data_IF_942180809631
#
_entry.id   IF_942180809631
#
_cell.length_a   1.000
_cell.length_b   1.000
_cell.length_c   1.000
_cell.angle_alpha   90.00
_cell.angle_beta   90.00
_cell.angle_gamma   90.00
#
_symmetry.space_group_name_H-M   'P 1'
#
loop_
_entity.id
_entity.type
_entity.pdbx_description
1 polymer ?
#
# COMPACT_ATOMS: atom_id res chain seq x y z
N UNK A 1 28.85 -34.46 9.23
CA UNK A 1 28.14 -34.90 8.19
C UNK A 1 27.03 -34.33 8.96
N UNK A 2 26.65 -33.09 8.48
CA UNK A 2 25.49 -32.40 7.20
C UNK A 2 24.48 -32.08 7.84
N UNK A 3 23.75 -31.22 7.69
CA UNK A 3 24.13 -30.06 7.66
C UNK A 3 22.77 -28.75 8.11
N UNK A 4 23.31 -28.20 8.60
CA UNK A 4 22.81 -26.76 8.75
C UNK A 4 21.89 -26.00 8.18
N UNK A 5 20.31 -26.07 7.83
CA UNK A 5 19.49 -25.01 7.09
C UNK A 5 18.80 -24.24 7.99
N UNK A 6 19.71 -22.79 8.28
CA UNK A 6 18.73 -21.57 8.38
C UNK A 6 18.33 -21.11 7.27
N UNK A 7 16.67 -21.03 7.17
CA UNK A 7 16.15 -20.73 6.90
C UNK A 7 14.78 -19.79 7.32
N UNK A 8 14.49 -19.20 6.85
CA UNK A 8 12.64 -18.49 7.37
C UNK A 8 12.94 -17.62 8.47
N UNK A 9 13.73 -16.60 8.53
CA UNK A 9 13.38 -15.42 8.90
C UNK A 9 13.10 -13.99 7.75
N UNK A 10 11.75 -14.44 7.84
CA UNK A 10 11.44 -13.46 6.62
C UNK A 10 10.20 -12.77 7.53
N UNK A 11 10.43 -11.76 8.24
CA UNK A 11 9.62 -11.15 8.92
C UNK A 11 8.37 -10.79 8.25
N UNK A 12 7.13 -11.36 8.02
CA UNK A 12 5.91 -10.65 7.75
C UNK A 12 5.47 -10.10 8.70
N UNK A 13 5.88 -8.53 8.22
CA UNK A 13 5.66 -7.09 8.60
C UNK A 13 3.63 -7.02 9.16
N UNK A 14 3.84 -7.72 10.41
CA UNK A 14 1.87 -7.24 10.55
C UNK A 14 1.76 -6.09 10.65
N UNK A 15 1.54 -4.94 9.97
CA UNK A 15 1.16 -3.58 10.64
C UNK A 15 -0.21 -3.52 11.05
N UNK A 16 -0.22 -3.87 12.25
CA UNK A 16 -1.45 -3.56 13.33
C UNK A 16 -1.35 -1.84 13.12
N UNK A 17 -2.20 -1.05 12.43
CA UNK A 17 -2.62 0.08 12.59
C UNK A 17 -3.59 -0.07 14.11
N UNK A 18 -3.41 0.17 15.28
CA UNK A 18 -4.04 0.90 15.76
C UNK A 18 -3.42 2.02 16.52
N UNK A 19 -4.68 3.10 16.34
CA UNK A 19 -4.33 4.41 16.31
C UNK A 19 -4.10 4.52 17.92
N UNK A 20 -2.91 4.82 17.97
CA UNK A 20 -2.64 5.90 20.00
C UNK A 20 -1.37 6.98 19.22
N UNK A 21 -1.86 7.67 19.92
CA UNK A 21 -1.02 8.68 19.67
C UNK A 21 0.29 8.93 20.81
N UNK A 22 1.22 8.54 20.71
CA UNK A 22 2.46 8.70 21.59
C UNK A 22 3.73 9.16 20.55
N UNK A 23 4.49 9.85 20.85
CA UNK A 23 5.87 10.84 20.70
C UNK A 23 6.54 9.94 20.32
N UNK A 24 7.05 10.26 18.86
CA UNK A 24 8.66 9.28 18.83
C UNK A 24 10.00 10.26 19.57
N UNK A 25 10.57 9.17 19.77
CA UNK A 25 12.42 9.52 20.21
C UNK A 25 13.00 9.74 18.38
N UNK A 26 14.36 11.11 18.78
CA UNK A 26 15.33 11.01 17.79
C UNK A 26 16.38 9.63 18.27
N UNK A 27 16.83 9.05 16.50
CA UNK A 27 17.68 7.99 16.51
C UNK A 27 18.91 9.63 16.46
N UNK A 28 19.64 9.15 16.64
CA UNK A 28 21.14 9.36 16.43
C UNK A 28 21.95 9.25 15.01
N UNK A 29 22.81 9.71 14.53
CA UNK A 29 23.35 9.77 13.01
C UNK A 29 24.54 8.50 13.27
N UNK A 30 24.69 7.56 11.93
CA UNK A 30 25.56 7.23 11.60
C UNK A 30 25.90 6.36 9.82
N UNK A 31 26.41 6.31 8.85
CA UNK A 31 27.52 6.69 7.98
C UNK A 31 27.27 5.69 7.13
N UNK A 32 26.56 5.95 5.50
CA UNK A 32 26.64 5.88 4.15
C UNK A 32 27.20 4.33 3.72
N UNK A 33 26.14 4.63 2.12
CA UNK A 33 27.30 4.02 0.97
C UNK A 33 26.83 4.52 -0.25
N UNK A 34 27.81 5.44 -0.98
CA UNK A 34 27.32 6.24 -1.89
C UNK A 34 27.38 5.90 -3.56
N UNK A 35 26.69 5.08 -3.84
CA UNK A 35 26.02 5.34 -5.22
C UNK A 35 24.14 4.71 -5.78
N UNK A 36 24.09 4.35 -4.48
CA UNK A 36 22.20 3.74 -4.61
C UNK A 36 21.43 5.18 -3.86
N UNK A 37 22.28 6.25 -2.96
CA UNK A 37 21.63 7.22 -2.51
C UNK A 37 20.38 8.36 -3.31
N UNK A 38 21.08 8.72 -4.49
CA UNK A 38 21.28 9.81 -5.05
C UNK A 38 19.94 9.50 -6.17
N UNK A 39 19.79 8.29 -6.47
CA UNK A 39 18.30 7.94 -7.29
C UNK A 39 16.88 7.70 -6.43
N UNK A 40 17.15 7.10 -4.92
CA UNK A 40 15.88 7.19 -4.02
C UNK A 40 15.47 8.13 -3.51
N UNK A 41 16.77 9.11 -3.72
CA UNK A 41 16.48 10.63 -2.96
C UNK A 41 15.57 11.68 -4.22
N UNK A 42 15.95 10.81 -5.00
CA UNK A 42 15.22 11.88 -6.43
C UNK A 42 13.28 11.56 -6.31
N UNK A 43 13.76 10.59 -6.58
CA UNK A 43 11.92 10.03 -6.52
C UNK A 43 11.02 10.19 -4.94
N UNK A 44 11.98 10.33 -4.01
CA UNK A 44 11.22 10.78 -3.01
C UNK A 44 10.87 12.46 -2.95
N UNK A 45 11.91 12.83 -3.78
CA UNK A 45 12.12 14.59 -3.39
C UNK A 45 10.34 14.89 -4.89
N UNK A 46 10.25 14.03 -5.66
CA UNK A 46 8.91 14.12 -6.59
C UNK A 46 8.08 13.40 -5.89
N UNK A 47 8.32 12.29 -5.20
CA UNK A 47 7.00 11.86 -4.65
C UNK A 47 6.40 12.68 -3.76
N UNK A 48 7.17 13.98 -2.68
CA UNK A 48 6.93 14.87 -1.47
C UNK A 48 6.19 16.07 -2.49
N UNK A 49 6.95 16.12 -3.39
CA UNK A 49 6.24 17.51 -4.16
C UNK A 49 5.00 17.54 -5.36
N UNK A 50 4.64 16.08 -5.49
CA UNK A 50 3.45 15.50 -5.63
C UNK A 50 2.48 15.09 -4.85
N UNK A 51 2.91 14.76 -3.14
CA UNK A 51 1.45 14.94 -2.47
C UNK A 51 0.99 16.20 -2.31
N UNK A 52 2.67 17.24 -2.18
CA UNK A 52 2.05 18.71 -1.78
C UNK A 52 1.05 19.17 -2.82
N UNK A 53 1.60 18.79 -4.30
CA UNK A 53 0.74 19.39 -5.45
C UNK A 53 -1.01 19.05 -5.36
N UNK A 54 -1.16 17.69 -5.07
CA UNK A 54 -2.52 17.00 -5.08
C UNK A 54 -2.93 17.26 -3.48
N UNK A 55 -2.83 18.14 -2.42
CA UNK A 55 -2.97 17.77 -1.26
C UNK A 55 -3.14 16.41 -0.27
N UNK A 56 -2.22 15.48 -0.69
CA UNK A 56 -2.22 14.42 -0.41
C UNK A 56 -1.37 14.63 1.27
N UNK A 57 -1.89 13.23 2.03
CA UNK A 57 -1.20 13.10 3.45
C UNK A 57 -0.87 11.90 3.11
N UNK A 58 0.22 10.92 2.50
CA UNK A 58 1.07 9.95 3.09
C UNK A 58 0.78 9.45 4.20
N UNK A 59 0.46 8.40 4.83
CA UNK A 59 0.20 7.60 6.24
C UNK A 59 1.17 6.63 6.00
N UNK A 60 1.17 5.83 5.60
CA UNK A 60 2.11 4.26 5.38
C UNK A 60 2.18 3.83 3.98
N UNK A 61 3.41 3.50 3.63
CA UNK A 61 3.27 2.38 2.28
C UNK A 61 3.91 1.07 2.18
N UNK A 62 4.30 0.51 2.29
CA UNK A 62 5.09 -0.71 1.69
C UNK A 62 5.03 -1.02 0.28
N UNK A 63 4.82 0.06 -0.59
CA UNK A 63 5.13 -0.55 -2.07
C UNK A 63 6.58 0.50 -2.78
N UNK A 64 6.50 0.54 -4.26
CA UNK A 64 7.92 1.29 -5.22
C UNK A 64 7.11 2.66 -5.08
N UNK A 65 7.74 4.03 -5.24
CA UNK A 65 7.89 5.31 -5.38
C UNK A 65 6.71 5.73 -6.88
N UNK A 66 7.44 5.10 -7.54
CA UNK A 66 6.51 4.55 -8.89
C UNK A 66 4.61 3.96 -8.67
N UNK A 67 4.91 3.11 -7.85
CA UNK A 67 3.58 2.45 -7.57
C UNK A 67 2.82 3.48 -6.38
N UNK A 68 3.20 4.20 -5.37
CA UNK A 68 2.99 5.62 -5.02
C UNK A 68 2.22 6.46 -5.62
N UNK A 69 2.91 6.86 -6.69
CA UNK A 69 2.85 7.96 -7.55
C UNK A 69 1.67 7.56 -8.18
N UNK A 70 1.68 6.34 -8.82
CA UNK A 70 0.36 6.43 -9.67
C UNK A 70 -0.52 5.92 -8.84
N UNK A 71 -0.42 5.39 -7.84
CA UNK A 71 -1.90 5.82 -6.37
C UNK A 71 -2.66 7.05 -6.41
N UNK A 72 -1.32 7.67 -6.02
CA UNK A 72 -1.72 9.60 -5.85
C UNK A 72 -2.44 10.08 -6.59
N UNK A 73 -1.74 10.26 -8.08
CA UNK A 73 -2.57 10.32 -9.30
C UNK A 73 -3.71 10.37 -9.48
N UNK A 74 -3.91 8.74 -9.46
CA UNK A 74 -5.14 7.93 -9.77
C UNK A 74 -6.55 9.05 -8.71
N UNK A 75 -6.15 8.71 -7.61
CA UNK A 75 -6.76 9.01 -6.68
C UNK A 75 -7.29 10.28 -6.97
N UNK A 76 -6.06 11.56 -6.94
CA UNK A 76 -6.19 12.81 -7.23
C UNK A 76 -7.55 12.78 -8.89
N UNK A 77 -7.15 12.55 -9.41
CA UNK A 77 -7.75 12.73 -10.77
C UNK A 77 -9.21 11.99 -11.09
N UNK A 78 -9.78 11.09 -9.68
CA UNK A 78 -10.81 10.39 -10.17
C UNK A 78 -11.96 11.41 -8.43
N UNK A 79 -10.60 12.15 -8.02
CA UNK A 79 -11.33 13.28 -7.00
C UNK A 79 -12.33 14.66 -7.82
N UNK A 80 -10.83 14.55 -8.44
CA UNK A 80 -11.39 15.96 -9.51
C UNK A 80 -12.27 15.85 -11.08
N UNK A 81 -12.80 14.85 -10.81
CA UNK A 81 -13.38 14.50 -11.79
C UNK A 81 -15.02 14.03 -11.23
N UNK A 82 -14.84 13.73 -9.70
CA UNK A 82 -16.18 13.55 -9.36
C UNK A 82 -17.19 14.95 -9.00
N UNK A 83 -18.31 15.14 -8.14
CA UNK A 83 -18.84 15.88 -7.52
C UNK A 83 -18.12 16.19 -6.39
N UNK A 84 -17.90 17.44 -6.37
CA UNK A 84 -16.69 18.12 -5.54
C UNK A 84 -17.58 17.93 -3.64
N UNK A 85 -18.93 18.20 -3.81
CA UNK A 85 -20.10 18.20 -3.14
C UNK A 85 -20.10 16.96 -2.28
N UNK A 86 -20.15 16.13 -3.65
CA UNK A 86 -20.16 14.39 -2.41
C UNK A 86 -19.63 13.61 -3.27
N UNK A 87 -18.66 13.32 -3.20
CA UNK A 87 -17.58 12.32 -3.53
C UNK A 87 -18.23 11.19 -2.75
N UNK A 88 -18.49 10.09 -3.95
CA UNK A 88 -18.79 8.66 -3.73
C UNK A 88 -17.59 7.73 -3.52
N UNK A 89 -17.27 7.34 -2.00
CA UNK A 89 -16.50 6.92 -1.49
C UNK A 89 -16.30 5.30 -1.77
N UNK A 90 -17.18 4.52 -1.92
CA UNK A 90 -17.45 3.19 -2.76
C UNK A 90 -17.11 3.70 -4.39
N UNK A 91 -17.26 4.28 -5.10
CA UNK A 91 -17.04 3.96 -6.68
C UNK A 91 -15.52 4.63 -7.07
N UNK A 92 -15.03 5.60 -5.86
CA UNK A 92 -13.63 5.83 -6.00
C UNK A 92 -12.51 4.80 -5.24
N UNK A 93 -13.19 3.71 -4.63
CA UNK A 93 -12.32 2.81 -4.05
C UNK A 93 -12.28 2.06 -5.19
N UNK A 94 -13.69 1.27 -5.95
CA UNK A 94 -13.81 0.78 -6.64
C UNK A 94 -13.20 1.21 -7.81
N UNK A 95 -13.05 2.09 -8.56
CA UNK A 95 -12.26 2.38 -9.31
C UNK A 95 -10.72 2.30 -9.24
N UNK A 96 -9.94 2.81 -8.11
CA UNK A 96 -8.61 2.53 -7.97
C UNK A 96 -8.29 1.08 -7.18
N UNK A 97 -9.63 0.30 -7.09
CA UNK A 97 -8.97 -1.39 -6.92
C UNK A 97 -9.05 -1.63 -8.66
N UNK A 98 -9.76 -1.60 -9.33
CA UNK A 98 -9.91 -1.66 -10.73
C UNK A 98 -8.57 -1.63 -11.47
N UNK A 99 -8.00 -0.11 -11.38
CA UNK A 99 -7.18 -0.08 -12.12
C UNK A 99 -5.42 -0.49 -11.14
N UNK A 100 -5.59 -0.98 -10.26
CA UNK A 100 -4.05 -1.70 -9.89
C UNK A 100 -4.62 -3.04 -10.43
N UNK A 101 -6.06 -3.65 -10.05
CA UNK A 101 -5.50 -5.25 -10.96
C UNK A 101 -5.18 -5.32 -12.02
N UNK A 102 -5.68 -4.14 -12.61
CA UNK A 102 -5.33 -4.06 -14.12
C UNK A 102 -3.91 -3.89 -14.64
N UNK A 103 -3.44 -2.91 -13.64
CA UNK A 103 -2.01 -2.67 -14.12
C UNK A 103 -1.21 -3.80 -13.57
N UNK A 104 -1.41 -4.68 -11.76
CA UNK A 104 -0.42 -5.08 -11.38
C UNK A 104 -0.65 -6.91 -10.78
N UNK A 105 -1.91 -6.70 -11.67
CA UNK A 105 -2.80 -8.32 -11.42
C UNK A 105 -3.41 -7.92 -10.32
N UNK A 106 -4.17 -9.09 -10.37
CA UNK A 106 -5.14 -9.26 -8.95
C UNK A 106 -4.32 -9.84 -7.97
N UNK A 107 -4.78 -9.78 -6.35
CA UNK A 107 -5.85 -8.96 -5.77
C UNK A 107 -5.75 -8.29 -5.31
N UNK A 108 -6.23 -7.22 -5.44
CA UNK A 108 -6.22 -5.06 -5.13
C UNK A 108 -7.72 -5.87 -4.31
N UNK A 109 -7.49 -4.63 -2.88
CA UNK A 109 -8.32 -4.29 -2.49
C UNK A 109 -8.37 -2.57 -2.22
N UNK A 110 -9.38 -1.96 -2.00
CA UNK A 110 -9.33 -0.90 -1.78
C UNK A 110 -10.52 -0.43 -0.78
N UNK A 111 -10.59 0.33 0.42
CA UNK A 111 -11.10 1.08 1.31
C UNK A 111 -11.39 2.56 1.30
N UNK A 112 -12.12 3.03 1.02
CA UNK A 112 -12.26 5.24 0.71
C UNK A 112 -13.23 5.34 1.79
N UNK A 113 -13.28 6.16 2.25
CA UNK A 113 -14.03 6.88 3.68
C UNK A 113 -13.26 8.19 4.32
N UNK A 114 -14.50 8.93 5.37
CA UNK A 114 -13.73 9.78 5.96
C UNK A 114 -13.18 9.35 7.17
N UNK A 115 -13.41 8.46 7.36
CA UNK A 115 -12.84 7.30 8.68
C UNK A 115 -13.05 6.54 8.60
N UNK A 116 -12.39 5.43 9.16
CA UNK A 116 -12.69 3.54 8.83
C UNK A 116 -11.44 3.58 9.57
N UNK A 117 -11.76 2.36 10.52
CA UNK A 117 -10.56 1.32 11.22
C UNK A 117 -10.52 -0.03 9.93
N UNK A 118 -9.17 -0.62 10.02
CA UNK A 118 -8.81 -1.60 9.32
C UNK A 118 -7.58 -2.39 10.18
N UNK A 119 -7.97 -3.83 10.12
CA UNK A 119 -6.50 -4.30 10.40
C UNK A 119 -6.83 -5.84 9.76
N UNK A 120 -5.69 -5.28 8.41
CA UNK A 120 -5.79 -6.10 7.15
C UNK A 120 -3.66 -7.22 7.16
N UNK A 121 -4.21 -7.98 6.63
CA UNK A 121 -2.86 -8.55 5.99
C UNK A 121 -2.67 -8.72 4.57
N UNK A 122 -1.83 -8.20 4.00
CA UNK A 122 -1.22 -7.97 2.71
C UNK A 122 0.07 -8.25 2.70
N UNK A 123 0.22 -8.61 1.24
CA UNK A 123 0.82 -9.26 0.75
C UNK A 123 2.83 -7.92 0.27
N UNK A 124 3.62 -8.23 0.80
CA UNK A 124 4.56 -7.66 0.68
C UNK A 124 4.82 -6.66 -0.51
N UNK A 125 5.41 -5.23 -0.32
CA UNK A 125 5.52 -4.50 -1.48
C UNK A 125 4.24 -4.00 -2.28
N UNK A 126 2.82 -4.11 -1.53
CA UNK A 126 1.44 -4.18 -2.30
C UNK A 126 0.60 -3.07 -1.24
N UNK A 127 0.84 -2.24 -0.34
CA UNK A 127 0.10 -1.66 0.65
C UNK A 127 0.28 -0.02 0.82
N UNK A 128 -0.50 0.48 0.46
CA UNK A 128 -0.52 2.09 0.79
C UNK A 128 -2.18 2.84 1.53
N UNK A 129 -1.16 3.54 2.41
CA UNK A 129 -3.12 4.37 3.23
C UNK A 129 -2.14 5.62 2.89
N UNK A 130 -3.46 6.96 2.48
CA UNK A 130 -2.87 7.96 2.41
C UNK A 130 -4.39 8.65 2.40
N UNK A 131 -4.52 9.99 2.27
CA UNK A 131 -5.78 10.78 2.18
C UNK A 131 -5.75 11.88 1.44
N UNK A 132 -6.62 12.17 0.63
CA UNK A 132 -6.66 13.31 -0.65
C UNK A 132 -7.92 14.05 0.29
N UNK A 133 -7.61 15.79 0.75
CA UNK A 133 -8.37 16.41 1.51
C UNK A 133 -8.71 16.06 2.50
N UNK A 134 -9.89 15.36 2.17
CA UNK A 134 -10.68 14.58 3.60
C UNK A 134 -11.25 13.42 3.58
N UNK A 135 -11.10 12.71 2.31
CA UNK A 135 -11.02 11.28 2.06
C UNK A 135 -9.77 10.54 2.42
N UNK A 136 -9.63 9.44 2.92
CA UNK A 136 -9.03 8.54 2.95
C UNK A 136 -9.10 7.21 2.32
N UNK A 137 -8.05 6.72 1.89
CA UNK A 137 -7.84 5.57 0.95
C UNK A 137 -7.02 4.37 1.47
N UNK A 138 -7.31 3.34 1.50
CA UNK A 138 -6.47 2.14 1.70
C UNK A 138 -6.38 1.30 1.30
N UNK A 139 -5.23 0.78 0.31
CA UNK A 139 -5.23 -0.02 -1.02
C UNK A 139 -3.99 -1.18 -0.98
N UNK A 140 -4.43 -2.14 -0.69
CA UNK A 140 -3.73 -3.16 -0.71
C UNK A 140 -3.70 -4.50 -1.63
N UNK A 141 -2.82 -5.31 -1.75
CA UNK A 141 -2.84 -6.61 -2.63
C UNK A 141 -3.11 -7.36 -1.71
N UNK A 142 -3.67 -8.48 -2.00
CA UNK A 142 -3.59 -9.87 -1.01
C UNK A 142 -3.30 -11.19 -2.04
N UNK A 143 -2.71 -12.28 -1.19
CA UNK A 143 -2.20 -13.24 -1.46
C UNK A 143 -3.56 -14.58 -2.13
N UNK A 144 -3.57 -14.88 -3.41
CA UNK A 144 -4.59 -15.79 -3.91
C UNK A 144 -4.04 -17.16 -3.96
N UNK A 145 -4.48 -18.06 -3.13
CA UNK A 145 -3.97 -19.59 -3.28
C UNK A 145 -5.21 -20.38 -3.82
N UNK A 146 -4.90 -20.88 -5.13
CA UNK A 146 -6.06 -21.34 -5.96
C UNK A 146 -5.81 -23.24 -4.70
N UNK A 147 -7.32 -23.20 -4.49
CA UNK A 147 -6.99 -25.01 -3.44
C UNK A 147 -7.51 -25.74 -4.60
N UNK A 148 -6.57 -26.42 -5.34
CA UNK A 148 -7.27 -27.54 -6.22
C UNK A 148 -7.32 -28.57 -5.48
N UNK A 149 -8.54 -28.64 -5.24
CA UNK A 149 -9.73 -29.93 -4.66
C UNK A 149 -9.16 -31.28 -5.46
N UNK A 150 -8.69 -32.15 -4.44
CA UNK A 150 -7.79 -33.53 -4.30
C UNK A 150 -9.25 -34.56 -5.19
N UNK A 151 -9.03 -35.12 -6.34
CA UNK A 151 -9.84 -35.75 -7.05
C UNK A 151 -10.50 -36.77 -6.18
N UNK A 152 -11.66 -36.85 -5.90
CA UNK A 152 -12.44 -37.84 -5.51
C UNK A 152 -11.63 -39.64 -5.28
N UNK A 153 -11.17 -39.83 -4.20
CA UNK A 153 -10.66 -41.61 -4.22
C UNK A 153 -11.89 -42.45 -4.59
N UNK A 154 -11.69 -43.29 -5.68
CA UNK A 154 -12.71 -44.34 -6.07
C UNK A 154 -12.97 -45.52 -4.83
N UNK A 155 -14.22 -45.61 -4.55
CA UNK A 155 -14.66 -46.64 -3.45
C UNK A 155 -13.71 -48.18 -3.57
N UNK A 156 -13.41 -48.65 -2.54
CA UNK A 156 -12.37 -49.80 -2.38
C UNK A 156 -13.66 -51.00 -2.60
#
# INVERSE_FOLDING_TARGET
MADIAQDDHNCKKKQVMIMQMHRAPRPSLINIPHQNHTINQAEEVKLAALAISFNVRLRAADMPSAMQERALRHARALLDSADHRRPNPTLLARSLKKEFDSVYGPAWHCVAGKSFGSFVTHSPGGFVYFSVDSLSFLLFKTEVHVVAQPSPKPPS
#
